data_IF_852776769453
#
_entry.id   IF_852776769453
#
_cell.length_a   1.000
_cell.length_b   1.000
_cell.length_c   1.000
_cell.angle_alpha   90.00
_cell.angle_beta   90.00
_cell.angle_gamma   90.00
#
_symmetry.space_group_name_H-M   'P 1'
#
loop_
_entity.id
_entity.type
_entity.pdbx_description
1 polymer ?
#
# COMPACT_ATOMS: atom_id res chain seq x y z
N UNK A 1 -10.28 14.61 10.97
CA UNK A 1 -10.20 14.31 9.56
C UNK A 1 -10.04 12.97 9.02
N UNK A 2 -10.71 12.63 7.92
CA UNK A 2 -10.45 11.03 7.60
C UNK A 2 -9.44 10.98 6.44
N UNK A 3 -8.52 9.58 6.87
CA UNK A 3 -7.84 9.64 6.13
C UNK A 3 -8.36 8.31 5.20
N UNK A 4 -8.06 8.52 4.05
CA UNK A 4 -8.36 7.59 2.73
C UNK A 4 -7.49 6.17 2.47
N UNK A 5 -7.61 5.82 1.95
CA UNK A 5 -7.15 4.14 1.51
C UNK A 5 -5.28 4.90 0.83
N UNK A 6 -6.16 5.59 0.21
CA UNK A 6 -4.48 6.25 -0.55
C UNK A 6 -3.85 7.02 0.11
N UNK A 7 -4.83 7.91 0.88
CA UNK A 7 -3.76 8.85 1.75
C UNK A 7 -2.66 8.03 2.74
N UNK A 8 -3.13 6.69 3.19
CA UNK A 8 -2.93 5.75 3.98
C UNK A 8 -1.55 4.85 3.75
N UNK A 9 -1.94 4.83 2.16
CA UNK A 9 -1.14 3.69 1.52
C UNK A 9 0.00 4.66 1.28
N UNK A 10 -0.24 5.96 0.83
CA UNK A 10 1.00 7.10 0.34
C UNK A 10 2.28 7.31 1.92
N UNK A 11 1.60 7.26 3.18
CA UNK A 11 2.41 7.15 4.36
C UNK A 11 3.35 6.21 4.47
N UNK A 12 2.36 4.85 4.28
CA UNK A 12 3.31 3.51 4.23
C UNK A 12 4.64 3.41 3.53
N UNK A 13 4.00 3.64 2.41
CA UNK A 13 5.04 3.66 1.02
C UNK A 13 6.01 4.74 1.36
N UNK A 14 5.95 5.47 2.23
CA UNK A 14 7.16 6.82 2.15
C UNK A 14 7.50 6.00 3.20
N UNK A 15 7.37 5.72 4.39
CA UNK A 15 8.31 5.25 5.10
C UNK A 15 9.13 4.58 4.82
N UNK A 16 8.17 3.45 4.41
CA UNK A 16 9.45 2.30 3.64
C UNK A 16 10.24 2.70 2.92
N UNK A 17 10.36 3.53 1.83
CA UNK A 17 11.08 3.92 1.08
C UNK A 17 11.89 5.20 1.27
N UNK A 18 11.60 5.79 2.22
CA UNK A 18 11.77 6.95 3.07
C UNK A 18 12.09 7.99 2.18
N UNK A 19 10.92 8.07 1.81
CA UNK A 19 10.38 9.31 0.71
C UNK A 19 9.28 10.27 1.77
N UNK A 20 9.59 11.73 1.36
CA UNK A 20 8.37 12.40 1.49
C UNK A 20 6.99 11.89 0.79
N UNK A 21 5.61 11.53 1.65
CA UNK A 21 4.80 11.32 1.21
C UNK A 21 3.94 12.24 -0.13
N UNK A 22 4.88 13.32 -0.46
CA UNK A 22 4.03 14.82 -1.10
C UNK A 22 4.97 13.96 -2.69
N UNK A 23 5.89 13.18 -2.39
CA UNK A 23 6.72 12.57 -3.51
C UNK A 23 5.83 11.65 -4.45
N UNK A 24 5.34 11.07 -3.82
CA UNK A 24 4.45 9.69 -4.25
C UNK A 24 2.98 10.11 -4.83
N UNK A 25 2.78 9.29 -6.00
CA UNK A 25 1.24 9.67 -6.35
C UNK A 25 1.11 8.52 -6.98
N UNK A 26 -0.60 8.22 -7.44
CA UNK A 26 -0.92 6.56 -7.71
C UNK A 26 -0.27 6.05 -9.34
N UNK A 27 0.42 7.00 -10.07
CA UNK A 27 1.31 6.62 -10.91
C UNK A 27 2.96 6.01 -10.85
N UNK A 28 3.24 6.31 -9.77
CA UNK A 28 4.64 6.42 -9.10
C UNK A 28 4.62 4.61 -8.92
N UNK A 29 5.70 4.31 -10.27
CA UNK A 29 6.59 2.70 -9.87
C UNK A 29 6.82 2.35 -8.90
N UNK A 30 6.37 1.49 -7.87
CA UNK A 30 7.49 0.81 -6.95
C UNK A 30 8.82 0.74 -6.96
N UNK A 31 9.19 0.37 -8.09
CA UNK A 31 10.94 -0.15 -8.20
C UNK A 31 11.72 1.17 -8.76
N UNK A 32 10.33 2.43 -8.69
CA UNK A 32 11.80 3.59 -9.21
C UNK A 32 12.16 4.05 -7.90
N UNK A 33 10.64 4.29 -7.14
CA UNK A 33 10.98 4.51 -5.62
C UNK A 33 11.72 4.25 -5.07
N UNK A 34 12.76 2.77 -4.98
CA UNK A 34 13.47 1.82 -4.47
C UNK A 34 12.83 0.64 -3.21
N UNK A 35 11.64 0.40 -3.95
CA UNK A 35 10.79 -0.33 -2.81
C UNK A 35 11.19 -1.60 -3.64
N UNK A 36 11.71 -2.21 -2.60
CA UNK A 36 12.29 -4.00 -3.10
C UNK A 36 10.64 -5.07 -3.25
N UNK A 37 10.81 -6.06 -3.30
CA UNK A 37 9.68 -7.02 -3.32
C UNK A 37 9.41 -7.77 -1.87
N UNK A 38 10.80 -7.48 -1.34
CA UNK A 38 10.44 -7.34 0.38
C UNK A 38 10.51 -6.21 1.15
N UNK A 39 10.57 -5.18 0.64
CA UNK A 39 9.50 -3.83 0.77
C UNK A 39 8.00 -3.87 0.85
N UNK A 40 7.81 -4.79 -0.56
CA UNK A 40 6.36 -4.42 -0.49
C UNK A 40 5.56 -5.08 0.00
N UNK A 41 6.38 -6.86 0.59
CA UNK A 41 5.62 -7.57 1.59
C UNK A 41 5.48 -7.02 3.10
N UNK A 42 6.22 -5.76 3.25
CA UNK A 42 6.28 -5.26 4.46
C UNK A 42 4.91 -3.93 4.36
N UNK A 43 5.09 -3.82 3.01
CA UNK A 43 4.10 -3.24 3.19
C UNK A 43 2.67 -3.22 3.58
N UNK A 44 2.44 -4.44 2.77
CA UNK A 44 1.54 -5.13 3.03
C UNK A 44 1.23 -5.99 4.23
N UNK A 45 1.80 -6.46 5.37
CA UNK A 45 1.68 -6.57 6.56
C UNK A 45 1.68 -5.18 6.98
N UNK A 46 1.93 -4.52 7.13
CA UNK A 46 1.45 -3.23 7.94
C UNK A 46 -0.14 -2.89 7.24
N UNK A 47 -0.41 -2.79 6.33
CA UNK A 47 -1.97 -2.47 5.92
C UNK A 47 -2.51 -3.91 6.88
N UNK A 48 -2.31 -4.99 6.52
CA UNK A 48 -2.88 -6.05 7.11
C UNK A 48 -3.32 -5.77 8.92
N UNK A 49 -2.27 -5.28 9.64
CA UNK A 49 -2.11 -4.78 11.10
C UNK A 49 -3.02 -4.02 11.06
N UNK A 50 -2.74 -3.08 10.11
CA UNK A 50 -3.59 -1.61 10.54
C UNK A 50 -5.21 -1.71 10.25
N UNK A 51 -5.26 -2.25 9.27
CA UNK A 51 -6.77 -2.67 9.03
C UNK A 51 -7.36 -3.65 9.61
N UNK A 52 -6.84 -5.12 9.97
CA UNK A 52 -7.11 -6.36 10.26
C UNK A 52 -7.51 -7.30 10.14
N UNK A 53 -6.85 -7.34 8.68
CA UNK A 53 -7.37 -8.23 7.32
C UNK A 53 -6.15 -8.85 6.87
N UNK A 54 -6.22 -9.54 5.82
CA UNK A 54 -5.62 -11.27 5.94
C UNK A 54 -5.44 -10.82 4.45
N UNK A 55 -4.42 -10.40 3.38
CA UNK A 55 -4.13 -10.31 2.49
C UNK A 55 -3.61 -11.77 1.78
N UNK A 56 -4.42 -12.76 1.14
CA UNK A 56 -3.12 -13.98 0.92
C UNK A 56 -2.58 -13.74 -0.46
N UNK A 57 -1.43 -13.04 -0.25
CA UNK A 57 -0.37 -13.00 -1.82
C UNK A 57 0.78 -13.46 -1.18
N UNK A 58 1.81 -14.07 -2.18
CA UNK A 58 2.96 -14.32 -1.70
C UNK A 58 3.52 -13.25 -2.18
N UNK A 59 4.96 -13.01 -1.61
CA UNK A 59 6.47 -12.24 -2.31
C UNK A 59 6.18 -11.85 -3.50
N UNK A 60 6.56 -12.82 -4.59
CA UNK A 60 6.47 -13.03 -6.31
C UNK A 60 5.19 -13.03 -6.99
N UNK A 61 3.92 -13.03 -6.16
CA UNK A 61 2.76 -12.95 -6.78
C UNK A 61 2.51 -11.28 -6.63
N UNK A 62 2.97 -10.72 -5.43
CA UNK A 62 2.60 -9.21 -4.75
C UNK A 62 3.82 -8.44 -5.90
N UNK A 63 4.71 -8.87 -5.73
CA UNK A 63 5.81 -8.08 -7.11
C UNK A 63 5.46 -7.81 -8.49
N UNK A 64 4.93 -9.28 -8.61
CA UNK A 64 4.31 -9.08 -9.90
C UNK A 64 3.40 -8.21 -10.63
N UNK A 65 2.07 -8.29 -9.63
CA UNK A 65 0.84 -7.68 -9.77
C UNK A 65 1.10 -6.02 -9.42
N UNK A 66 1.57 -5.71 -8.16
CA UNK A 66 1.42 -4.46 -7.50
C UNK A 66 2.82 -4.09 -7.89
N UNK A 67 2.90 -2.88 -8.92
CA UNK A 67 3.91 -2.37 -9.12
C UNK A 67 4.31 -0.92 -9.35
N UNK A 68 2.67 -0.53 -9.31
CA UNK A 68 2.30 0.83 -9.17
C UNK A 68 1.92 1.20 -7.56
N UNK A 69 1.67 2.28 -7.49
CA UNK A 69 0.88 3.00 -6.17
C UNK A 69 -0.69 2.37 -6.23
N UNK A 70 -0.72 2.38 -7.80
CA UNK A 70 -2.76 2.47 -7.74
C UNK A 70 -2.85 1.62 -8.02
N UNK A 71 -1.93 0.36 -8.06
CA UNK A 71 -2.15 -1.73 -8.10
C UNK A 71 -2.44 -1.86 -6.26
N UNK A 72 -1.98 -1.10 -5.96
CA UNK A 72 -2.10 -0.91 -3.96
C UNK A 72 -3.53 -0.54 -3.66
N UNK A 73 -3.74 0.88 -4.56
CA UNK A 73 -4.83 1.55 -3.88
C UNK A 73 -5.80 0.59 -4.53
N UNK A 74 -6.15 0.19 -5.19
CA UNK A 74 -6.59 -0.87 -5.77
C UNK A 74 -7.22 -1.71 -5.18
N UNK A 75 -6.29 -2.46 -4.55
CA UNK A 75 -6.13 -3.72 -4.00
C UNK A 75 -7.05 -2.91 -2.40
N UNK A 76 -6.69 -2.08 -2.00
CA UNK A 76 -7.43 -1.30 -1.02
C UNK A 76 -8.88 -1.37 -1.01
N UNK A 77 -9.71 -0.63 -2.26
CA UNK A 77 -10.58 -0.39 -2.46
C UNK A 77 -11.48 -2.02 -2.90
N UNK A 78 -11.01 -2.67 -2.83
CA UNK A 78 -10.96 -4.21 -3.82
C UNK A 78 -11.38 -5.54 -1.78
N UNK A 79 -10.75 -4.58 -0.98
CA UNK A 79 -10.94 -5.51 0.38
C UNK A 79 -11.80 -4.60 1.37
N UNK A 80 -12.50 -3.02 0.74
CA UNK A 80 -13.57 -2.38 1.09
C UNK A 80 -12.92 -1.50 2.17
N UNK A 81 -11.95 -1.30 2.16
CA UNK A 81 -10.65 -0.19 3.42
C UNK A 81 -10.76 0.92 3.03
N UNK A 82 -11.35 1.41 1.97
CA UNK A 82 -11.62 2.94 1.57
C UNK A 82 -12.70 3.73 2.22
N UNK A 83 -11.78 4.57 2.99
CA UNK A 83 -12.11 5.31 3.71
C UNK A 83 -13.34 4.97 4.84
N UNK A 84 -12.91 4.00 5.21
CA UNK A 84 -14.17 3.34 6.06
C UNK A 84 -12.80 3.25 6.91
N UNK A 85 -13.36 3.32 8.57
CA UNK A 85 -12.75 3.12 9.31
C UNK A 85 -12.89 1.62 10.04
N UNK A 86 -12.57 0.75 10.29
CA UNK A 86 -13.05 -0.67 10.57
C UNK A 86 -13.79 -0.50 12.22
N UNK A 87 -14.42 -1.12 12.15
CA UNK A 87 -15.31 -0.98 13.29
C UNK A 87 -16.24 0.30 13.05
N UNK A 88 -17.02 0.83 12.47
CA UNK A 88 -17.42 1.74 12.12
C UNK A 88 -18.99 0.70 11.48
#
# INVERSE_FOLDING_TARGET
MRETIEDVLREIIAKQAHLDPSAITPESVLSELGVTSLDLVEIIMTIEDKYDVSIPVDAVEAWNDYKTVASLIELGHSLGLDGHCSGS
#
